data_IF_696694427011
#
_entry.id   IF_696694427011
#
_cell.length_a   1.000
_cell.length_b   1.000
_cell.length_c   1.000
_cell.angle_alpha   90.00
_cell.angle_beta   90.00
_cell.angle_gamma   90.00
#
_symmetry.space_group_name_H-M   'P 1'
#
loop_
_entity.id
_entity.type
_entity.pdbx_description
1 polymer ?
#
# COMPACT_ATOMS: atom_id res chain seq x y z
N UNK A 1 -19.01 0.54 3.56
CA UNK A 1 -18.86 0.63 2.96
C UNK A 1 -17.69 0.56 2.45
N UNK A 2 -16.99 0.00 1.66
CA UNK A 2 -15.77 -0.31 1.40
C UNK A 2 -15.17 1.08 0.51
N UNK A 3 -13.99 1.37 0.63
CA UNK A 3 -13.38 2.72 -0.03
C UNK A 3 -12.40 1.89 -0.67
N UNK A 4 -12.56 2.27 -2.39
CA UNK A 4 -11.90 1.80 -3.49
C UNK A 4 -10.95 2.88 -3.85
N UNK A 5 -9.76 2.10 -4.13
CA UNK A 5 -8.39 3.13 -4.59
C UNK A 5 -9.12 3.14 -5.93
N UNK A 6 -8.78 4.59 -6.47
CA UNK A 6 -8.81 4.76 -8.10
C UNK A 6 -7.18 5.11 -8.55
N UNK A 7 -6.85 3.64 -9.62
CA UNK A 7 -5.01 4.37 -9.48
C UNK A 7 -4.78 5.37 -10.31
N UNK A 8 -6.00 5.62 -11.69
CA UNK A 8 -5.81 6.26 -12.95
C UNK A 8 -5.99 7.78 -12.37
N UNK A 9 -6.77 8.04 -11.45
CA UNK A 9 -7.05 9.02 -10.28
C UNK A 9 -6.33 9.84 -9.57
N UNK A 10 -5.16 10.85 -10.00
CA UNK A 10 -3.60 11.43 -9.52
C UNK A 10 -4.14 11.67 -8.12
N UNK A 11 -5.69 12.28 -7.32
CA UNK A 11 -6.09 12.77 -6.48
C UNK A 11 -6.01 11.57 -5.52
N UNK A 12 -7.06 10.64 -6.19
CA UNK A 12 -6.87 9.55 -5.19
C UNK A 12 -5.24 9.39 -4.72
N UNK A 13 -4.71 8.58 -5.99
CA UNK A 13 -3.88 8.49 -5.66
C UNK A 13 -2.82 9.14 -4.48
N UNK A 14 -2.72 10.28 -4.44
CA UNK A 14 -2.27 11.46 -3.62
C UNK A 14 -2.79 11.34 -2.27
N UNK A 15 -3.81 11.06 -2.24
CA UNK A 15 -4.83 10.79 -0.90
C UNK A 15 -4.40 9.46 -0.36
N UNK A 16 -3.88 8.58 -1.01
CA UNK A 16 -3.98 6.71 -1.00
C UNK A 16 -2.11 7.22 0.07
N UNK A 17 -1.75 8.06 -0.99
CA UNK A 17 -0.32 7.59 -0.90
C UNK A 17 0.15 8.17 0.40
N UNK A 18 -0.53 9.29 1.16
CA UNK A 18 -0.09 9.95 2.23
C UNK A 18 -1.02 9.27 3.06
N UNK A 19 -2.27 8.75 3.45
CA UNK A 19 -3.15 7.89 4.22
C UNK A 19 -1.92 6.34 4.47
N UNK A 20 -1.58 6.04 3.41
CA UNK A 20 -0.94 4.96 3.73
C UNK A 20 1.16 5.21 3.79
N UNK A 21 1.25 6.53 3.71
CA UNK A 21 2.90 6.99 3.67
C UNK A 21 3.53 5.89 2.87
N UNK A 22 3.09 5.65 1.61
CA UNK A 22 3.66 4.93 0.45
C UNK A 22 3.58 5.71 -0.77
N UNK A 23 4.87 5.13 -1.25
CA UNK A 23 5.06 5.67 -3.07
C UNK A 23 3.90 5.21 -3.90
N UNK A 24 3.62 6.22 -4.75
CA UNK A 24 2.82 5.70 -6.26
C UNK A 24 2.98 4.03 -6.49
N UNK A 25 4.62 3.88 -6.34
CA UNK A 25 4.65 2.68 -7.43
C UNK A 25 4.49 1.34 -5.84
N UNK A 26 4.88 1.50 -4.96
CA UNK A 26 4.01 0.92 -3.77
C UNK A 26 2.59 0.73 -3.83
N UNK A 27 1.87 1.69 -4.07
CA UNK A 27 0.66 1.94 -3.96
C UNK A 27 0.25 0.94 -5.43
N UNK A 28 0.42 0.55 -6.25
CA UNK A 28 0.21 0.38 -7.72
C UNK A 28 0.56 -1.34 -6.89
N UNK A 29 2.03 -1.95 -6.59
CA UNK A 29 2.41 -2.86 -6.24
C UNK A 29 1.65 -3.44 -5.44
N UNK A 30 1.19 -3.06 -4.29
CA UNK A 30 -0.07 -3.17 -3.26
C UNK A 30 -1.32 -3.98 -4.08
N UNK A 31 -1.49 -3.30 -5.07
CA UNK A 31 -2.97 -3.23 -5.83
C UNK A 31 -2.79 -4.88 -6.80
N UNK A 32 -1.83 -5.37 -7.12
CA UNK A 32 -1.32 -5.59 -8.04
C UNK A 32 -1.20 -7.20 -7.13
N UNK A 33 -0.94 -7.08 -6.31
CA UNK A 33 0.29 -8.39 -5.42
C UNK A 33 -1.49 -8.69 -4.32
N UNK A 34 -2.55 -8.10 -4.16
CA UNK A 34 -3.63 -8.11 -3.47
C UNK A 34 -4.96 -8.37 -4.55
N UNK A 35 -4.65 -8.45 -5.77
CA UNK A 35 -5.41 -8.19 -7.18
C UNK A 35 -6.65 -7.61 -6.36
N UNK A 36 -6.56 -6.49 -5.80
CA UNK A 36 -8.16 -5.44 -5.06
C UNK A 36 -7.30 -4.03 -4.90
N UNK A 37 -8.56 -3.53 -5.63
CA UNK A 37 -8.71 -1.99 -5.20
C UNK A 37 -9.18 -1.54 -3.62
N UNK A 38 -9.49 -2.49 -3.24
CA UNK A 38 -10.33 -2.26 -1.57
C UNK A 38 -9.44 -1.55 -0.66
N UNK A 39 -9.56 0.04 -0.67
CA UNK A 39 -8.47 0.12 0.79
C UNK A 39 -8.19 -0.39 1.78
N UNK A 40 -9.04 -1.12 2.32
CA UNK A 40 -8.76 -1.84 3.33
C UNK A 40 -7.64 -3.01 3.34
N UNK A 41 -8.13 -3.96 2.33
CA UNK A 41 -6.75 -4.64 1.93
C UNK A 41 -5.56 -4.37 1.25
N UNK A 42 -5.80 -3.47 0.44
CA UNK A 42 -4.26 -2.94 -0.18
C UNK A 42 -3.77 -2.10 1.29
N UNK A 43 -4.27 -1.44 2.25
CA UNK A 43 -3.57 -0.78 3.01
C UNK A 43 -3.43 -2.03 4.37
N UNK A 44 -4.28 -2.92 4.70
CA UNK A 44 -3.19 -4.01 5.42
C UNK A 44 -2.05 -4.75 4.83
N UNK A 45 -1.59 -4.53 3.22
CA UNK A 45 -0.84 -5.31 2.93
C UNK A 45 0.43 -4.53 2.93
N UNK A 46 0.20 -3.23 2.96
CA UNK A 46 1.38 -2.15 2.98
C UNK A 46 1.84 -1.99 3.97
N UNK A 47 0.61 -2.28 5.08
CA UNK A 47 0.71 -2.36 6.98
C UNK A 47 1.74 -3.25 7.20
N UNK A 48 1.63 -4.19 7.09
CA UNK A 48 1.69 -5.91 6.83
C UNK A 48 3.62 -5.92 6.31
N UNK A 49 3.58 -5.12 5.30
CA UNK A 49 4.88 -4.97 4.39
C UNK A 49 5.73 -4.41 4.95
N UNK A 50 5.31 -3.22 5.56
CA UNK A 50 6.11 -1.85 6.19
C UNK A 50 6.59 -2.79 7.87
N UNK A 51 5.68 -3.43 8.12
CA UNK A 51 6.31 -4.38 9.54
C UNK A 51 7.07 -5.35 9.30
N UNK A 52 7.11 -5.86 8.08
CA UNK A 52 8.18 -7.18 7.95
C UNK A 52 9.41 -6.24 7.44
N UNK A 53 9.53 -5.26 6.80
CA UNK A 53 10.39 -4.20 6.30
C UNK A 53 11.41 -4.00 7.44
N UNK A 54 11.05 -3.59 8.72
CA UNK A 54 10.94 -3.09 9.99
C UNK A 54 11.67 -3.94 10.88
N UNK A 55 10.75 -5.15 10.58
CA UNK A 55 11.61 -6.32 11.35
C UNK A 55 12.91 -6.97 10.83
N UNK A 56 12.67 -6.30 9.83
CA UNK A 56 14.42 -7.14 8.56
C UNK A 56 15.58 -6.24 8.32
N UNK A 57 15.63 -4.75 9.63
CA UNK A 57 16.60 -4.78 9.93
C UNK A 57 17.64 -5.25 10.22
N UNK A 58 19.37 -5.14 10.10
CA UNK A 58 20.47 -5.45 9.12
C UNK A 58 20.45 -6.21 10.19
N UNK A 59 20.19 -7.60 10.30
CA UNK A 59 20.99 -9.33 10.80
C UNK A 59 20.73 -10.06 10.31
N UNK A 60 21.64 -9.70 8.46
CA UNK A 60 22.49 -10.83 7.99
C UNK A 60 23.80 -10.71 8.03
N UNK A 61 23.80 -12.02 9.17
CA UNK A 61 25.09 -12.55 9.55
C UNK A 61 25.94 -12.57 8.41
#
# INVERSE_FOLDING_TARGET
>A
MSEQINPFSRLSRTQWCGNFSCSHWQLIAAIRATRSTDAGEVGLYLATRYALETFEGPNSV
#
